data_IF_103565585147
#
_entry.id   IF_103565585147
#
_cell.length_a   1.000
_cell.length_b   1.000
_cell.length_c   1.000
_cell.angle_alpha   90.00
_cell.angle_beta   90.00
_cell.angle_gamma   90.00
#
_symmetry.space_group_name_H-M   'P 1'
#
loop_
_entity.id
_entity.type
_entity.pdbx_description
1 polymer ?
#
# COMPACT_ATOMS: atom_id res chain seq x y z
N UNK A 1 -43.84 -41.50 0.76
CA UNK A 1 -42.25 -41.87 0.96
C UNK A 1 -41.79 -40.20 -0.11
N UNK A 2 -41.75 -39.08 0.57
CA UNK A 2 -41.60 -37.87 -0.10
C UNK A 2 -39.84 -37.56 0.34
N UNK A 3 -39.05 -37.84 -0.64
CA UNK A 3 -37.43 -37.61 -0.99
C UNK A 3 -37.69 -35.74 -0.83
N UNK A 4 -37.48 -35.46 0.31
CA UNK A 4 -37.26 -34.07 0.98
C UNK A 4 -35.83 -33.56 0.07
N UNK A 5 -36.20 -32.98 -1.15
CA UNK A 5 -34.56 -32.74 -1.70
C UNK A 5 -34.47 -31.34 -1.26
N UNK A 6 -33.53 -31.49 0.02
CA UNK A 6 -32.72 -30.46 0.59
C UNK A 6 -32.00 -29.50 -0.43
N UNK A 7 -32.90 -28.48 -1.33
CA UNK A 7 -31.89 -27.39 -2.05
C UNK A 7 -30.72 -26.91 -1.33
N UNK A 8 -29.28 -27.47 -1.38
CA UNK A 8 -28.26 -27.11 -1.18
C UNK A 8 -27.94 -25.66 -2.08
N UNK A 9 -29.15 -24.93 -2.04
CA UNK A 9 -28.39 -23.49 -2.61
C UNK A 9 -26.99 -23.39 -2.09
N UNK A 10 -26.12 -23.54 -2.78
CA UNK A 10 -25.01 -23.36 -2.44
C UNK A 10 -24.38 -21.63 -2.64
N UNK A 11 -24.37 -21.13 -1.38
CA UNK A 11 -24.70 -19.84 -1.40
C UNK A 11 -23.02 -19.40 -1.65
N UNK A 12 -23.10 -18.64 -3.01
CA UNK A 12 -21.74 -18.54 -3.57
C UNK A 12 -21.02 -17.77 -2.63
N UNK A 13 -21.27 -16.96 -2.00
CA UNK A 13 -21.53 -15.58 -1.37
C UNK A 13 -20.51 -16.46 0.07
N UNK A 14 -21.03 -16.73 0.58
CA UNK A 14 -20.57 -17.65 2.14
C UNK A 14 -19.08 -18.14 1.16
N UNK A 15 -19.01 -19.18 0.33
CA UNK A 15 -17.97 -20.20 0.05
C UNK A 15 -16.91 -18.96 -0.38
N UNK A 16 -16.83 -17.74 -1.04
CA UNK A 16 -15.93 -17.02 -2.11
C UNK A 16 -15.40 -16.59 -0.27
N UNK A 17 -16.13 -15.49 0.68
CA UNK A 17 -15.91 -15.43 1.73
C UNK A 17 -14.69 -16.03 2.51
N UNK A 18 -15.30 -17.26 2.95
CA UNK A 18 -14.27 -18.20 3.62
C UNK A 18 -13.20 -18.53 2.58
N UNK A 19 -13.66 -18.76 1.02
CA UNK A 19 -11.77 -19.12 0.44
C UNK A 19 -10.65 -17.44 0.44
N UNK A 20 -11.23 -16.64 0.82
CA UNK A 20 -10.83 -15.26 0.92
C UNK A 20 -9.68 -15.24 2.37
N UNK A 21 -10.58 -15.79 3.39
CA UNK A 21 -10.76 -15.84 4.54
C UNK A 21 -9.10 -16.77 4.40
N UNK A 22 -9.20 -18.15 4.26
CA UNK A 22 -8.44 -18.92 4.12
C UNK A 22 -6.97 -18.27 3.36
N UNK A 23 -7.33 -17.94 2.67
CA UNK A 23 -6.02 -17.16 1.43
C UNK A 23 -5.32 -16.41 2.72
N UNK A 24 -6.13 -15.49 3.46
CA UNK A 24 -5.20 -14.66 4.41
C UNK A 24 -4.30 -15.18 5.26
N UNK A 25 -4.40 -16.43 5.41
CA UNK A 25 -3.51 -17.25 6.59
C UNK A 25 -2.44 -18.36 5.85
N UNK A 26 -2.87 -18.68 4.72
CA UNK A 26 -2.43 -19.75 3.74
C UNK A 26 -1.44 -18.71 2.66
N UNK A 27 -1.43 -17.93 2.03
CA UNK A 27 -0.49 -17.36 1.53
C UNK A 27 1.12 -16.78 2.60
N UNK A 28 0.84 -16.08 4.05
CA UNK A 28 1.64 -16.04 4.94
C UNK A 28 2.44 -17.47 5.01
N UNK A 29 1.18 -18.58 5.40
CA UNK A 29 2.06 -19.46 5.83
C UNK A 29 2.70 -20.34 4.70
N UNK A 30 2.92 -20.32 3.36
CA UNK A 30 3.54 -20.78 2.23
C UNK A 30 4.51 -19.83 2.01
N UNK A 31 4.75 -18.74 2.38
CA UNK A 31 6.06 -17.92 2.43
C UNK A 31 6.89 -18.06 3.37
N UNK A 32 5.88 -18.81 4.21
CA UNK A 32 7.01 -19.09 5.89
C UNK A 32 7.65 -20.50 5.73
N UNK A 33 7.18 -21.69 5.35
CA UNK A 33 7.03 -22.62 4.54
C UNK A 33 8.33 -23.30 3.76
N UNK A 34 8.08 -21.78 2.76
CA UNK A 34 8.93 -22.14 1.34
C UNK A 34 10.74 -21.34 1.85
N UNK A 35 10.55 -20.13 2.38
CA UNK A 35 11.48 -19.44 2.80
C UNK A 35 12.33 -20.16 4.04
N UNK A 36 11.80 -20.95 4.71
CA UNK A 36 12.54 -22.00 5.99
C UNK A 36 12.91 -23.11 5.24
N UNK A 37 12.44 -23.74 4.31
CA UNK A 37 12.57 -25.14 3.72
C UNK A 37 14.06 -24.57 2.86
N UNK A 38 13.83 -23.43 1.89
CA UNK A 38 15.12 -23.17 1.00
C UNK A 38 16.30 -22.57 1.88
N UNK A 39 15.88 -21.97 3.31
CA UNK A 39 17.32 -21.43 4.24
C UNK A 39 17.50 -23.20 4.97
N UNK A 40 16.76 -24.47 4.90
CA UNK A 40 17.44 -25.57 5.61
C UNK A 40 17.93 -25.81 3.85
N UNK A 41 17.50 -25.80 2.72
CA UNK A 41 18.47 -26.27 1.55
C UNK A 41 19.57 -25.62 1.43
N UNK A 42 19.84 -24.40 1.33
CA UNK A 42 20.73 -23.18 1.14
C UNK A 42 21.98 -23.26 2.34
N UNK A 43 21.73 -23.37 3.28
CA UNK A 43 22.51 -22.92 4.53
C UNK A 43 22.49 -21.68 5.27
N UNK A 44 22.91 -21.71 6.28
CA UNK A 44 23.22 -19.78 6.80
C UNK A 44 23.58 -18.66 5.87
N UNK A 45 25.46 -19.20 5.68
CA UNK A 45 26.04 -18.30 3.97
C UNK A 45 25.16 -17.93 3.39
N UNK A 46 24.53 -18.82 2.83
CA UNK A 46 23.59 -18.26 1.70
C UNK A 46 22.73 -17.45 1.57
N UNK A 47 21.51 -17.97 2.87
CA UNK A 47 21.13 -16.87 3.14
C UNK A 47 21.26 -15.63 3.76
N UNK A 48 22.18 -15.69 4.35
CA UNK A 48 22.50 -14.25 5.15
C UNK A 48 23.09 -13.64 4.12
N UNK A 49 23.77 -13.85 2.75
CA UNK A 49 24.17 -13.23 1.46
C UNK A 49 22.88 -12.91 1.02
N UNK A 50 21.88 -13.82 0.91
CA UNK A 50 20.51 -13.24 0.42
C UNK A 50 20.01 -12.18 1.18
N UNK A 51 20.05 -12.42 2.66
CA UNK A 51 19.68 -10.77 3.06
C UNK A 51 20.37 -9.79 3.09
N UNK A 52 21.88 -9.77 2.69
CA UNK A 52 22.36 -8.60 2.65
C UNK A 52 21.89 -8.08 1.38
N UNK A 53 22.01 -8.85 0.15
CA UNK A 53 21.81 -8.30 -1.38
C UNK A 53 20.21 -7.66 -0.71
N UNK A 54 19.42 -8.80 -0.17
CA UNK A 54 17.69 -7.78 -0.18
C UNK A 54 18.10 -6.24 0.51
N UNK A 55 18.60 -5.87 1.78
CA UNK A 55 18.97 -4.77 2.03
C UNK A 55 19.45 -3.74 1.29
N UNK A 56 21.02 -4.31 0.21
CA UNK A 56 21.44 -3.38 -0.55
C UNK A 56 20.57 -2.99 -1.53
N UNK A 57 19.48 -3.73 -1.84
CA UNK A 57 18.38 -3.59 -2.69
C UNK A 57 16.94 -2.74 -2.62
N UNK A 58 17.03 -2.92 -0.95
CA UNK A 58 15.86 -1.95 -0.96
C UNK A 58 17.05 -0.45 -0.35
N UNK A 59 18.11 0.00 -0.06
CA UNK A 59 18.96 1.14 -0.36
C UNK A 59 18.58 1.63 -1.43
N UNK A 60 19.09 0.46 -2.87
CA UNK A 60 18.97 1.06 -3.97
C UNK A 60 17.49 1.43 -4.35
N UNK A 61 16.56 0.57 -4.07
CA UNK A 61 15.23 1.20 -4.58
C UNK A 61 14.84 2.66 -3.48
N UNK A 62 15.41 3.05 -2.95
CA UNK A 62 15.31 3.75 -2.40
C UNK A 62 16.00 5.42 -2.79
N UNK A 63 17.38 5.38 -3.36
CA UNK A 63 18.21 6.17 -3.83
C UNK A 63 18.38 5.95 -5.54
N UNK A 64 18.13 4.86 -6.16
CA UNK A 64 18.73 4.25 -6.92
C UNK A 64 17.68 4.64 -8.29
N UNK A 65 16.31 4.57 -7.87
CA UNK A 65 15.03 4.84 -8.64
C UNK A 65 15.43 6.15 -9.52
N UNK A 66 15.40 7.34 -9.50
CA UNK A 66 15.97 8.69 -10.32
C UNK A 66 17.56 8.01 -11.41
N UNK A 67 18.44 7.26 -10.77
CA UNK A 67 19.35 6.97 -11.72
C UNK A 67 18.80 6.07 -12.85
N UNK A 68 17.50 5.41 -12.43
CA UNK A 68 17.57 4.42 -13.05
C UNK A 68 15.83 4.29 -14.39
N UNK A 69 16.07 5.92 -14.12
CA UNK A 69 14.57 6.51 -14.94
C UNK A 69 15.53 7.49 -15.86
N UNK A 70 16.77 7.68 -16.03
CA UNK A 70 17.36 8.05 -16.69
C UNK A 70 17.60 7.28 -17.80
N UNK A 71 17.74 5.54 -17.61
CA UNK A 71 18.37 4.65 -18.61
C UNK A 71 16.63 4.54 -19.11
N UNK A 72 15.44 4.74 -19.09
CA UNK A 72 14.03 3.73 -19.53
C UNK A 72 13.56 5.71 -20.59
N UNK A 73 13.02 4.70 -22.00
CA UNK A 73 12.38 5.43 -22.86
C UNK A 73 11.84 7.00 -21.96
N UNK A 74 11.81 7.96 -22.43
CA UNK A 74 11.27 8.89 -21.65
C UNK A 74 9.70 8.81 -21.53
N UNK A 75 8.94 8.08 -22.51
CA UNK A 75 7.88 8.61 -22.86
C UNK A 75 6.60 6.85 -22.05
N UNK A 76 7.58 5.75 -21.38
CA UNK A 76 7.03 4.81 -20.99
C UNK A 76 8.21 4.83 -19.47
N UNK A 77 7.01 4.10 -18.44
CA UNK A 77 5.52 4.27 -17.78
C UNK A 77 4.86 6.16 -18.49
N UNK A 78 4.01 6.41 -18.92
CA UNK A 78 3.46 7.72 -19.56
C UNK A 78 3.03 8.57 -17.87
N UNK A 79 2.95 7.81 -16.73
CA UNK A 79 2.46 8.31 -15.68
C UNK A 79 3.68 8.65 -14.56
N UNK A 80 4.06 9.60 -14.57
CA UNK A 80 4.91 10.43 -13.98
C UNK A 80 5.45 9.42 -12.63
N UNK A 81 4.09 9.10 -11.66
CA UNK A 81 4.55 7.91 -10.19
C UNK A 81 4.36 6.54 -10.97
N UNK A 82 3.81 5.90 -11.64
CA UNK A 82 4.29 5.13 -12.45
C UNK A 82 5.59 4.40 -12.74
N UNK A 83 6.45 5.53 -13.30
CA UNK A 83 7.58 6.05 -13.86
C UNK A 83 8.28 6.14 -12.63
N UNK A 84 8.29 6.77 -11.47
CA UNK A 84 9.47 6.70 -10.85
C UNK A 84 9.20 5.36 -9.59
N UNK A 85 8.04 4.50 -9.39
CA UNK A 85 7.55 3.77 -8.99
C UNK A 85 8.47 2.22 -9.41
N UNK A 86 8.54 2.26 -10.76
CA UNK A 86 8.98 1.39 -12.00
C UNK A 86 10.36 1.88 -11.81
N UNK A 87 10.88 2.70 -11.78
CA UNK A 87 12.52 3.25 -11.43
C UNK A 87 12.85 2.60 -10.46
N UNK A 88 12.38 2.93 -9.07
CA UNK A 88 12.65 2.62 -7.85
C UNK A 88 12.79 1.26 -7.60
N UNK A 89 11.60 -0.14 -8.13
CA UNK A 89 11.29 -1.24 -8.55
C UNK A 89 12.34 -1.68 -9.21
N UNK A 90 12.76 -1.50 -10.33
CA UNK A 90 13.74 -1.89 -11.09
C UNK A 90 15.17 -1.88 -10.61
N UNK A 91 14.97 -0.72 -10.08
CA UNK A 91 16.81 -0.17 -9.19
C UNK A 91 16.94 -1.63 -8.09
N UNK A 92 15.71 -1.85 -7.63
CA UNK A 92 15.82 -2.85 -6.05
C UNK A 92 16.10 -3.93 -6.93
N UNK A 93 15.27 -4.57 -7.79
CA UNK A 93 14.50 -5.93 -8.16
C UNK A 93 15.80 -6.38 -9.22
N UNK A 94 17.00 -5.29 -9.74
CA UNK A 94 17.76 -5.45 -10.73
C UNK A 94 18.84 -5.33 -9.67
N UNK A 95 19.19 -4.53 -8.46
CA UNK A 95 20.77 -4.53 -8.06
C UNK A 95 20.52 -6.21 -6.96
N UNK A 96 19.27 -6.42 -6.64
CA UNK A 96 18.85 -7.62 -5.66
C UNK A 96 19.70 -8.99 -6.74
N UNK A 97 19.10 -8.95 -8.28
CA UNK A 97 19.30 -10.01 -8.82
C UNK A 97 20.58 -10.15 -9.23
N UNK A 98 21.22 -8.86 -9.59
CA UNK A 98 22.82 -8.89 -10.21
C UNK A 98 23.58 -9.24 -8.54
N UNK A 99 23.67 -8.80 -7.66
CA UNK A 99 23.95 -9.58 -6.70
C UNK A 99 23.90 -10.78 -5.92
N UNK A 100 22.65 -10.79 -6.21
CA UNK A 100 22.36 -12.89 -6.10
C UNK A 100 23.19 -13.59 -7.06
N UNK A 101 23.20 -13.33 -8.21
CA UNK A 101 23.92 -13.91 -9.51
C UNK A 101 25.47 -13.85 -9.24
N UNK A 102 25.83 -12.66 -8.93
CA UNK A 102 27.65 -12.39 -8.38
C UNK A 102 27.92 -13.15 -7.78
N UNK A 103 26.82 -13.17 -6.45
CA UNK A 103 27.34 -14.16 -5.28
C UNK A 103 27.12 -15.69 -5.20
N UNK A 104 26.36 -15.91 -6.39
CA UNK A 104 26.57 -17.91 -6.81
C UNK A 104 27.78 -17.73 -7.84
N UNK A 105 27.50 -16.92 -8.38
CA UNK A 105 29.30 -17.00 -9.65
C UNK A 105 30.74 -16.91 -8.42
N UNK A 106 30.91 -16.56 -7.96
CA UNK A 106 32.06 -15.88 -7.20
C UNK A 106 32.20 -16.96 -6.10
N UNK A 107 31.06 -17.21 -5.17
CA UNK A 107 31.73 -17.72 -3.75
C UNK A 107 30.63 -19.17 -3.34
N UNK A 108 29.88 -19.25 -4.23
CA UNK A 108 29.39 -20.79 -4.59
C UNK A 108 29.25 -21.78 -5.53
N UNK A 109 30.79 -21.52 -6.16
CA UNK A 109 30.97 -22.96 -6.86
C UNK A 109 30.99 -24.04 -6.45
N UNK A 110 30.40 -25.14 -6.39
CA UNK A 110 30.77 -26.53 -5.95
C UNK A 110 29.66 -26.62 -4.98
N UNK A 111 29.40 -28.30 -5.38
CA UNK A 111 28.88 -29.31 -3.89
C UNK A 111 29.63 -28.85 -2.35
N UNK A 112 28.86 -28.18 -1.74
CA UNK A 112 29.57 -27.90 -0.27
C UNK A 112 28.94 -28.86 0.82
N UNK A 113 29.14 -29.73 1.33
CA UNK A 113 28.52 -30.13 2.04
C UNK A 113 28.14 -29.79 3.77
N UNK A 114 26.75 -29.75 3.41
CA UNK A 114 26.40 -28.32 4.30
C UNK A 114 26.40 -29.05 5.92
N UNK A 115 26.97 -28.46 6.65
CA UNK A 115 26.70 -29.14 8.20
C UNK A 115 25.23 -28.47 8.68
N UNK A 116 25.01 -29.45 9.68
CA UNK A 116 23.45 -29.71 9.93
C UNK A 116 23.22 -27.89 10.97
N UNK A 117 24.28 -27.40 11.76
CA UNK A 117 24.48 -26.31 12.47
C UNK A 117 24.08 -25.33 11.18
N UNK A 118 24.92 -25.28 10.26
CA UNK A 118 24.65 -24.50 9.27
C UNK A 118 23.04 -24.25 8.55
N UNK A 119 22.44 -25.70 8.14
CA UNK A 119 21.29 -26.09 8.03
C UNK A 119 19.79 -25.17 8.81
N UNK A 120 20.19 -25.21 10.12
CA UNK A 120 19.80 -24.61 10.84
C UNK A 120 19.50 -23.05 11.21
N UNK A 121 20.91 -22.80 11.04
CA UNK A 121 21.22 -21.12 10.91
C UNK A 121 20.07 -20.70 9.64
N UNK A 122 20.16 -21.37 8.54
CA UNK A 122 19.79 -21.69 7.51
C UNK A 122 18.24 -21.22 7.53
N UNK A 123 17.80 -21.99 8.29
CA UNK A 123 16.44 -22.46 8.41
C UNK A 123 15.84 -20.85 9.46
N UNK A 124 16.61 -20.32 10.25
CA UNK A 124 16.33 -19.25 11.04
C UNK A 124 16.65 -18.12 10.04
N UNK A 125 17.06 -18.03 9.33
CA UNK A 125 17.31 -16.48 8.84
C UNK A 125 16.36 -16.65 7.69
N UNK A 126 15.95 -17.75 7.11
CA UNK A 126 15.19 -18.13 6.29
C UNK A 126 13.72 -17.64 6.75
N UNK A 127 13.23 -18.05 7.84
CA UNK A 127 12.27 -17.30 8.52
C UNK A 127 12.24 -15.98 8.59
N UNK A 128 13.30 -15.66 9.08
CA UNK A 128 13.13 -14.40 9.68
C UNK A 128 12.93 -13.33 7.64
N UNK A 129 13.55 -13.86 6.95
CA UNK A 129 13.44 -13.29 5.77
C UNK A 129 11.29 -13.39 5.37
N UNK A 130 10.80 -14.81 5.91
CA UNK A 130 9.66 -14.57 5.54
C UNK A 130 8.98 -13.46 6.56
N UNK A 131 9.26 -13.49 7.61
CA UNK A 131 8.63 -12.81 8.77
C UNK A 131 8.64 -11.05 7.96
N UNK A 132 9.56 -10.71 7.22
CA UNK A 132 9.74 -9.58 6.34
C UNK A 132 8.52 -9.59 5.60
N UNK A 133 8.52 -10.31 4.77
CA UNK A 133 7.41 -10.76 3.67
C UNK A 133 6.38 -10.34 4.39
N UNK A 134 5.54 -11.17 5.32
CA UNK A 134 4.32 -11.44 6.24
C UNK A 134 4.04 -10.16 6.38
N UNK A 135 5.51 -9.15 7.00
CA UNK A 135 4.74 -8.26 7.75
C UNK A 135 4.98 -6.81 6.12
N UNK A 136 5.21 -7.03 5.33
CA UNK A 136 5.23 -6.08 3.92
C UNK A 136 3.53 -6.15 3.18
N UNK A 137 3.37 -7.96 3.23
CA UNK A 137 1.97 -8.20 2.63
C UNK A 137 1.15 -7.39 3.56
N UNK A 138 1.09 -7.79 5.12
CA UNK A 138 0.31 -7.38 6.10
C UNK A 138 -0.28 -5.42 6.14
N UNK A 139 0.91 -4.60 5.57
CA UNK A 139 0.64 -4.11 5.58
C UNK A 139 0.31 -3.55 4.18
N UNK A 140 0.61 -3.98 3.13
CA UNK A 140 -0.32 -3.54 2.33
C UNK A 140 -1.54 -3.52 1.90
N UNK A 141 -1.77 -5.13 2.24
CA UNK A 141 -3.79 -5.36 3.07
C UNK A 141 -4.10 -4.09 3.31
N UNK A 142 -3.46 -3.01 4.56
CA UNK A 142 -4.22 -2.84 5.81
C UNK A 142 -4.11 -1.24 4.49
N UNK A 143 -3.30 -0.84 3.62
CA UNK A 143 -2.87 0.26 3.31
C UNK A 143 -4.07 0.30 2.09
N UNK A 144 -4.46 -0.88 1.41
CA UNK A 144 -5.21 -1.15 -0.19
C UNK A 144 -6.48 -0.94 0.72
N UNK A 145 -6.98 -1.54 1.93
CA UNK A 145 -7.98 -1.76 2.19
C UNK A 145 -8.60 -0.10 3.26
N UNK A 146 -7.87 0.21 3.70
CA UNK A 146 -7.67 1.50 4.15
C UNK A 146 -8.72 2.61 2.75
N UNK A 147 -7.91 2.78 2.13
CA UNK A 147 -8.73 3.33 0.56
C UNK A 147 -9.67 2.99 -0.17
N UNK A 148 -9.65 1.71 -0.06
CA UNK A 148 -10.76 0.66 -0.16
C UNK A 148 -12.45 1.10 0.39
N UNK A 149 -12.10 0.70 1.95
CA UNK A 149 -12.73 1.36 2.34
C UNK A 149 -13.75 2.71 2.50
N UNK A 150 -12.87 4.02 2.61
CA UNK A 150 -12.96 4.90 2.46
C UNK A 150 -13.77 5.50 1.33
N UNK A 151 -13.47 4.64 0.26
CA UNK A 151 -14.65 4.71 -1.14
C UNK A 151 -15.65 3.97 -0.83
N UNK A 152 -16.38 2.96 0.36
CA UNK A 152 -17.22 2.23 0.18
C UNK A 152 -18.05 3.04 1.74
N UNK A 153 -17.61 3.28 2.66
CA UNK A 153 -18.18 4.15 4.19
C UNK A 153 -18.78 5.40 3.02
N UNK A 154 -18.33 6.14 2.34
CA UNK A 154 -18.96 7.01 1.76
C UNK A 154 -20.49 7.02 1.14
N UNK A 155 -20.87 5.82 0.77
CA UNK A 155 -21.83 5.57 -0.04
C UNK A 155 -22.92 4.99 1.12
N UNK A 156 -22.52 4.96 2.36
CA UNK A 156 -23.05 3.96 3.48
C UNK A 156 -23.86 5.51 3.89
N UNK A 157 -25.34 5.23 4.24
CA UNK A 157 -26.09 6.11 5.39
C UNK A 157 -25.24 6.14 7.12
N UNK A 158 -25.41 7.11 7.81
CA UNK A 158 -24.68 7.65 8.66
C UNK A 158 -24.94 6.53 9.90
N UNK A 159 -25.68 5.62 9.75
CA UNK A 159 -26.26 4.85 10.80
C UNK A 159 -25.89 3.34 10.25
N UNK A 160 -25.05 2.84 9.47
CA UNK A 160 -24.69 1.52 9.41
C UNK A 160 -23.30 0.97 9.75
N UNK A 161 -23.70 -0.06 10.97
CA UNK A 161 -22.26 -0.94 10.83
C UNK A 161 -21.22 -0.77 10.04
N UNK A 162 -20.16 -0.70 10.21
CA UNK A 162 -18.95 -1.18 9.00
C UNK A 162 -18.54 -2.47 8.65
N UNK A 163 -19.26 -3.35 9.46
CA UNK A 163 -19.23 -4.89 8.69
C UNK A 163 -19.95 -5.34 7.88
N UNK A 164 -21.14 -4.29 8.36
CA UNK A 164 -22.44 -5.07 7.77
C UNK A 164 -22.80 -3.90 6.35
N UNK A 165 -21.84 -2.62 6.04
CA UNK A 165 -21.76 -2.40 4.91
C UNK A 165 -20.65 -2.87 4.16
N UNK A 166 -19.75 -3.38 4.32
CA UNK A 166 -18.89 -3.95 3.41
C UNK A 166 -18.98 -5.38 3.43
N UNK A 167 -19.70 -5.84 3.63
CA UNK A 167 -20.84 -7.36 3.29
C UNK A 167 -21.73 -7.39 2.56
N UNK A 168 -22.47 -5.94 2.58
CA UNK A 168 -23.46 -5.71 1.69
C UNK A 168 -23.15 -4.93 0.15
N UNK A 169 -22.03 -4.56 0.29
CA UNK A 169 -21.50 -3.91 -0.81
C UNK A 169 -20.42 -4.61 -1.11
N UNK A 170 -19.92 -5.68 -0.95
CA UNK A 170 -18.64 -6.13 -1.58
C UNK A 170 -19.01 -6.77 -2.85
N UNK A 171 -20.42 -7.44 -2.99
CA UNK A 171 -20.43 -8.14 -4.13
C UNK A 171 -20.62 -7.58 -5.35
N UNK A 172 -20.91 -6.23 -5.68
CA UNK A 172 -20.60 -5.51 -6.77
C UNK A 172 -19.09 -5.31 -6.96
N UNK A 173 -18.40 -5.69 -6.30
CA UNK A 173 -17.08 -4.94 -6.61
C UNK A 173 -16.24 -5.96 -7.06
N UNK A 174 -15.07 -5.77 -7.15
CA UNK A 174 -13.90 -6.58 -7.99
C UNK A 174 -13.29 -7.42 -7.02
N UNK A 175 -12.98 -8.72 -7.43
CA UNK A 175 -12.79 -9.70 -6.69
C UNK A 175 -11.35 -9.41 -5.64
N UNK A 176 -10.43 -9.20 -6.48
CA UNK A 176 -9.44 -8.23 -5.70
C UNK A 176 -10.04 -7.03 -4.73
N UNK A 177 -10.32 -6.48 -4.70
CA UNK A 177 -11.24 -4.98 -4.20
C UNK A 177 -11.74 -6.16 -3.15
N UNK A 178 -12.52 -6.64 -3.08
CA UNK A 178 -13.46 -7.94 -1.93
C UNK A 178 -12.27 -8.80 -1.33
N UNK A 179 -11.23 -9.12 -1.63
CA UNK A 179 -9.99 -10.11 -1.27
C UNK A 179 -9.28 -8.98 -0.04
N UNK A 180 -9.16 -7.77 -0.43
CA UNK A 180 -7.91 -6.88 -0.06
C UNK A 180 -8.75 -6.02 1.55
N UNK A 181 -10.45 -5.90 1.48
CA UNK A 181 -11.25 -5.65 2.25
C UNK A 181 -11.94 -6.86 3.54
N UNK A 182 -11.73 -7.79 2.88
CA UNK A 182 -12.43 -8.90 3.85
C UNK A 182 -10.79 -9.21 4.58
N UNK A 183 -9.49 -9.51 3.59
CA UNK A 183 -8.22 -9.24 4.57
C UNK A 183 -8.26 -8.65 5.92
N UNK A 184 -8.50 -7.48 5.76
CA UNK A 184 -8.18 -6.53 6.79
C UNK A 184 -9.28 -5.86 7.71
N UNK A 185 -10.88 -6.68 7.52
CA UNK A 185 -11.52 -7.32 8.46
C UNK A 185 -10.95 -7.98 8.83
N UNK A 186 -10.42 -9.03 8.83
CA UNK A 186 -9.79 -10.68 9.77
C UNK A 186 -9.10 -10.44 10.05
N UNK A 187 -7.84 -9.75 9.79
CA UNK A 187 -7.00 -8.59 10.66
C UNK A 187 -7.08 -7.88 11.65
N UNK A 188 -8.21 -7.25 11.34
CA UNK A 188 -8.74 -6.79 12.75
C UNK A 188 -9.34 -7.70 13.32
N UNK A 189 -10.00 -8.30 13.30
CA UNK A 189 -10.91 -9.29 14.05
C UNK A 189 -9.87 -10.12 14.92
N UNK A 190 -8.88 -10.76 14.71
CA UNK A 190 -7.57 -11.73 14.89
C UNK A 190 -6.71 -11.15 16.07
N UNK A 191 -6.66 -9.68 15.79
CA UNK A 191 -5.84 -8.80 16.57
C UNK A 191 -4.46 -9.07 16.03
N UNK A 192 -4.54 -9.80 14.34
CA UNK A 192 -2.97 -9.43 13.93
C UNK A 192 -3.02 -8.16 13.27
N UNK A 193 -4.15 -7.25 12.75
CA UNK A 193 -3.92 -6.17 12.58
C UNK A 193 -2.98 -4.72 13.32
N UNK A 194 -3.83 -4.96 14.99
CA UNK A 194 -3.00 -4.28 15.88
C UNK A 194 -1.15 -4.45 15.89
N UNK A 195 -1.06 -5.70 15.64
CA UNK A 195 0.63 -6.22 15.94
C UNK A 195 0.85 -5.70 14.55
N UNK A 196 0.26 -5.97 13.51
CA UNK A 196 0.91 -5.17 12.00
C UNK A 196 1.15 -3.76 12.18
N UNK A 197 0.41 -2.93 12.84
CA UNK A 197 0.06 -1.64 12.95
C UNK A 197 1.07 -0.96 14.11
N UNK A 198 1.44 -1.88 15.24
CA UNK A 198 2.77 -1.44 16.27
C UNK A 198 4.00 -1.92 15.14
N UNK A 199 4.39 -2.47 14.38
CA UNK A 199 5.24 -2.77 13.19
C UNK A 199 5.20 -1.66 12.41
N UNK A 200 4.49 -0.84 12.11
CA UNK A 200 4.14 0.05 10.91
C UNK A 200 4.97 1.29 10.58
N UNK A 201 5.67 1.47 9.75
CA UNK A 201 6.58 2.42 9.81
C UNK A 201 5.52 3.76 9.50
N UNK A 202 4.66 3.37 9.55
CA UNK A 202 3.61 4.52 8.72
C UNK A 202 2.75 4.89 9.73
N UNK A 203 3.05 6.22 9.63
CA UNK A 203 2.45 7.27 10.99
C UNK A 203 1.01 6.99 10.72
N UNK A 204 0.25 6.26 11.76
CA UNK A 204 -1.18 6.79 11.99
C UNK A 204 -1.75 7.82 11.28
N UNK A 205 -1.30 9.57 11.13
CA UNK A 205 -1.75 10.55 11.05
C UNK A 205 -1.96 10.34 9.26
N UNK A 206 -1.15 9.13 8.18
CA UNK A 206 -1.12 8.81 7.13
C UNK A 206 -2.44 8.37 6.61
N UNK A 207 -3.04 7.69 7.27
CA UNK A 207 -4.17 6.56 6.91
C UNK A 207 -5.30 7.28 7.14
N UNK A 208 -4.89 8.12 8.21
CA UNK A 208 -6.35 9.43 8.33
C UNK A 208 -6.53 10.34 7.78
N UNK A 209 -5.35 10.68 7.50
CA UNK A 209 -5.18 12.05 6.25
C UNK A 209 -5.58 11.33 5.02
N UNK A 210 -5.84 10.56 4.60
CA UNK A 210 -5.55 9.51 3.23
C UNK A 210 -7.50 9.42 3.05
N UNK A 211 -7.83 8.92 4.48
CA UNK A 211 -9.55 8.55 4.92
C UNK A 211 -10.05 10.33 4.27
N UNK A 212 -9.82 10.74 5.28
CA UNK A 212 -9.84 12.22 5.42
C UNK A 212 -10.19 12.87 4.07
N UNK A 213 -9.15 12.93 2.92
CA UNK A 213 -9.21 13.20 1.66
C UNK A 213 -9.90 12.79 0.76
N UNK A 214 -10.41 11.58 0.99
CA UNK A 214 -11.33 10.74 0.15
C UNK A 214 -13.11 11.67 0.66
N UNK A 215 -13.17 11.27 1.72
CA UNK A 215 -14.17 11.50 2.51
C UNK A 215 -14.67 13.45 1.78
N UNK A 216 -13.67 14.50 1.80
CA UNK A 216 -13.72 15.84 1.83
C UNK A 216 -14.03 15.69 -0.19
N UNK A 217 -13.03 15.36 -0.88
CA UNK A 217 -12.93 15.12 -2.14
C UNK A 217 -15.09 14.22 -2.51
N UNK A 218 -15.47 14.09 -1.86
CA UNK A 218 -17.10 13.63 -2.41
C UNK A 218 -18.09 14.56 -1.31
N UNK A 219 -17.76 15.37 -0.31
CA UNK A 219 -19.00 16.08 0.18
C UNK A 219 -18.58 17.64 -0.40
N UNK A 220 -19.63 17.87 -1.41
CA UNK A 220 -19.45 19.43 -1.50
C UNK A 220 -19.67 20.56 -0.19
N UNK A 221 -20.42 19.89 1.09
CA UNK A 221 -20.64 20.97 2.41
C UNK A 221 -19.17 20.67 2.69
N UNK A 222 -18.92 19.68 3.01
CA UNK A 222 -17.42 19.16 3.96
C UNK A 222 -16.12 19.76 3.13
N UNK A 223 -16.41 20.03 1.87
CA UNK A 223 -15.20 20.88 1.27
C UNK A 223 -15.53 22.60 1.14
N UNK A 224 -16.50 22.99 0.93
CA UNK A 224 -16.91 24.42 1.25
C UNK A 224 -16.65 24.46 2.73
N UNK A 225 -16.54 23.95 4.09
CA UNK A 225 -16.27 24.15 5.24
C UNK A 225 -15.16 24.38 5.40
N UNK A 226 -14.11 22.89 4.74
CA UNK A 226 -12.52 23.28 4.61
C UNK A 226 -12.14 24.47 3.98
N UNK A 227 -12.68 24.66 2.76
CA UNK A 227 -12.52 25.91 1.78
C UNK A 227 -12.81 27.36 3.01
N UNK A 228 -13.61 27.47 4.04
CA UNK A 228 -14.12 28.56 4.72
C UNK A 228 -13.11 28.48 6.05
N UNK A 229 -12.39 27.98 6.10
CA UNK A 229 -11.55 27.56 7.23
C UNK A 229 -10.18 28.19 7.01
N UNK A 230 -10.19 29.53 7.99
CA UNK A 230 -8.77 30.85 8.22
C UNK A 230 -7.43 29.89 7.78
N UNK A 231 -6.91 28.84 8.45
CA UNK A 231 -5.92 27.94 8.04
C UNK A 231 -5.46 27.22 6.59
N UNK A 232 -7.07 27.34 5.94
CA UNK A 232 -6.74 26.76 4.46
C UNK A 232 -6.85 27.83 3.85
N UNK A 233 -7.72 28.88 3.79
CA UNK A 233 -7.64 30.08 3.11
C UNK A 233 -6.21 31.18 3.03
N UNK A 234 -5.80 31.19 4.20
CA UNK A 234 -4.15 31.97 4.54
C UNK A 234 -3.04 30.87 3.65
N UNK A 235 -3.40 28.97 3.68
CA UNK A 235 -1.91 28.93 3.18
C UNK A 235 -2.05 28.79 1.58
N UNK A 236 -3.40 28.77 0.96
CA UNK A 236 -3.75 28.98 -0.47
C UNK A 236 -3.35 30.22 -0.65
N UNK A 237 -3.84 31.22 0.29
CA UNK A 237 -3.53 33.07 -0.56
C UNK A 237 -1.96 33.10 -0.33
N UNK A 238 -1.25 32.32 0.62
CA UNK A 238 0.53 32.42 0.86
C UNK A 238 0.91 32.11 0.13
N UNK A 239 0.90 30.46 -0.04
CA UNK A 239 2.14 29.88 -0.93
C UNK A 239 1.88 30.43 -2.10
N UNK A 240 2.72 30.82 -3.26
CA UNK A 240 2.93 31.05 -4.73
C UNK A 240 2.76 29.29 -5.51
N UNK A 241 3.05 28.76 -4.89
CA UNK A 241 3.24 27.69 -5.74
C UNK A 241 1.62 27.15 -6.15
N UNK A 242 0.45 26.96 -4.92
CA UNK A 242 -0.57 26.99 -4.77
C UNK A 242 -1.29 27.95 -5.74
N UNK A 243 -0.95 28.79 -5.92
CA UNK A 243 -1.45 30.42 -6.92
C UNK A 243 -1.05 29.73 -8.51
N UNK A 244 -0.07 29.56 -8.73
CA UNK A 244 0.59 29.17 -10.11
C UNK A 244 0.12 27.74 -10.63
N UNK A 245 -0.33 26.85 -9.42
CA UNK A 245 -1.09 25.79 -9.95
C UNK A 245 -2.88 25.86 -10.33
N UNK A 246 -3.10 27.16 -9.43
CA UNK A 246 -4.64 27.39 -9.64
C UNK A 246 -4.40 28.44 -10.82
N UNK A 247 -3.90 29.05 -11.31
CA UNK A 247 -4.20 29.38 -12.47
C UNK A 247 -4.17 29.15 -13.98
N UNK A 248 -3.61 27.60 -13.48
CA UNK A 248 -3.54 26.77 -14.59
C UNK A 248 -4.81 25.92 -14.96
N UNK A 249 -5.33 26.61 -16.38
CA UNK A 249 -6.62 26.02 -16.68
C UNK A 249 -6.49 24.60 -17.39
N UNK A 250 -5.51 24.09 -17.80
CA UNK A 250 -5.56 22.80 -17.26
C UNK A 250 -5.77 21.75 -16.08
N UNK A 251 -4.94 22.36 -14.96
CA UNK A 251 -5.33 22.21 -13.84
C UNK A 251 -6.77 22.04 -13.20
N UNK A 252 -7.16 23.24 -13.70
CA UNK A 252 -9.03 23.44 -13.14
C UNK A 252 -9.82 22.52 -14.03
N UNK A 253 -9.42 22.28 -14.81
CA UNK A 253 -10.40 21.22 -15.59
C UNK A 253 -10.26 20.26 -15.42
N UNK A 254 -8.83 19.31 -14.75
CA UNK A 254 -9.28 18.55 -14.09
C UNK A 254 -9.75 18.09 -13.03
N UNK A 255 -9.61 19.03 -12.11
CA UNK A 255 -10.28 19.35 -11.10
C UNK A 255 -11.71 19.63 -10.79
N UNK A 256 -12.52 20.26 -12.27
CA UNK A 256 -13.91 19.84 -12.25
C UNK A 256 -14.12 18.78 -12.79
N UNK A 257 -13.24 18.08 -13.77
CA UNK A 257 -13.67 16.97 -14.32
C UNK A 257 -13.45 15.67 -13.09
N UNK A 258 -13.23 15.86 -11.84
CA UNK A 258 -13.09 15.07 -10.59
C UNK A 258 -11.77 13.77 -10.94
N UNK A 259 -10.90 14.48 -12.49
CA UNK A 259 -9.92 13.34 -12.57
C UNK A 259 -8.87 13.65 -12.13
N UNK A 260 -9.00 12.82 -10.71
CA UNK A 260 -8.15 12.71 -9.47
C UNK A 260 -6.50 12.13 -10.06
N UNK A 261 -7.01 11.30 -10.55
CA UNK A 261 -5.41 10.09 -11.65
C UNK A 261 -4.94 11.25 -12.62
N UNK A 262 -5.73 11.89 -12.92
CA UNK A 262 -5.01 12.66 -14.45
C UNK A 262 -4.26 13.85 -13.67
N UNK A 263 -5.05 14.65 -12.65
CA UNK A 263 -4.70 15.65 -12.15
C UNK A 263 -3.39 15.20 -11.37
N UNK A 264 -2.69 13.92 -10.54
CA UNK A 264 -1.67 13.33 -9.95
C UNK A 264 -0.98 12.81 -10.97
N UNK A 265 -1.34 13.18 -12.56
CA UNK A 265 -0.20 12.77 -13.72
C UNK A 265 0.37 14.38 -14.04
N UNK A 266 -0.50 15.09 -13.52
CA UNK A 266 -0.09 16.67 -14.19
C UNK A 266 1.19 17.20 -13.74
N UNK A 267 2.17 17.45 -14.27
CA UNK A 267 3.73 17.45 -14.47
C UNK A 267 4.22 18.55 -13.32
N UNK A 268 2.98 19.87 -13.34
CA UNK A 268 3.44 20.86 -12.35
C UNK A 268 2.71 19.97 -10.71
N UNK A 269 1.70 19.39 -10.70
CA UNK A 269 1.42 18.86 -9.47
C UNK A 269 2.32 18.13 -9.41
N UNK A 270 2.82 17.10 -9.68
CA UNK A 270 3.77 16.51 -9.60
C UNK A 270 5.58 17.09 -8.93
N UNK A 271 5.73 17.60 -10.32
CA UNK A 271 6.88 18.84 -9.64
C UNK A 271 6.52 19.45 -8.20
N UNK A 272 5.57 20.24 -8.13
CA UNK A 272 5.28 20.88 -6.17
C UNK A 272 5.00 19.44 -5.36
N UNK A 273 4.73 18.66 -5.67
CA UNK A 273 4.64 17.29 -4.65
C UNK A 273 5.77 16.76 -4.42
N UNK A 274 7.01 16.81 -5.25
CA UNK A 274 8.27 16.32 -4.76
C UNK A 274 9.00 17.48 -4.24
N UNK A 275 8.80 18.98 -4.40
CA UNK A 275 9.67 19.99 -3.90
C UNK A 275 9.50 19.92 -2.06
N UNK A 276 10.59 19.45 -1.56
CA UNK A 276 10.64 19.30 0.27
C UNK A 276 10.11 21.16 0.86
N UNK A 277 10.60 21.99 0.17
CA UNK A 277 10.27 23.14 0.74
C UNK A 277 9.05 23.21 0.31
N UNK A 278 8.32 23.16 -0.30
CA UNK A 278 6.52 22.78 -0.52
C UNK A 278 5.89 21.70 0.39
N UNK A 279 6.61 20.68 0.59
CA UNK A 279 6.03 19.71 1.84
C UNK A 279 6.31 19.91 3.00
N UNK A 280 7.12 20.83 3.31
CA UNK A 280 7.52 21.55 4.47
C UNK A 280 6.47 22.67 5.29
N UNK A 281 6.51 23.40 4.29
CA UNK A 281 4.86 24.07 4.61
C UNK A 281 3.63 23.64 4.59
N UNK A 282 3.52 22.38 3.75
CA UNK A 282 2.62 21.87 3.73
C UNK A 282 2.09 21.49 5.40
N UNK A 283 3.08 21.18 5.72
CA UNK A 283 3.25 19.70 6.80
C UNK A 283 3.22 20.90 8.27
N UNK A 284 3.33 22.37 7.80
CA UNK A 284 3.63 23.18 9.32
C UNK A 284 1.95 24.46 9.20
N UNK A 285 1.43 24.05 7.85
CA UNK A 285 0.27 24.75 7.56
C UNK A 285 -1.23 24.43 8.71
N UNK A 286 -0.49 22.98 9.38
CA UNK A 286 -1.78 22.30 10.13
C UNK A 286 -3.29 22.31 9.12
N UNK A 287 -2.85 21.78 7.71
CA UNK A 287 -4.27 21.10 6.84
C UNK A 287 -4.41 20.11 7.53
N UNK A 288 -4.09 19.25 8.11
CA UNK A 288 -4.40 17.83 8.44
C UNK A 288 -5.81 18.15 9.42
N UNK A 289 -5.40 19.04 10.87
CA UNK A 289 -6.44 19.91 11.54
C UNK A 289 -7.84 20.42 10.88
N UNK A 290 -7.12 21.09 10.25
CA UNK A 290 -8.55 21.60 9.07
C UNK A 290 -9.29 20.35 8.49
N UNK A 291 -8.95 19.45 7.92
CA UNK A 291 -9.15 18.02 7.44
C UNK A 291 -10.39 17.58 8.28
N UNK A 292 -9.58 17.32 9.71
CA UNK A 292 -10.77 16.84 10.38
C UNK A 292 -11.37 17.47 10.73
N UNK A 293 -11.40 19.14 11.00
CA UNK A 293 -12.42 19.98 11.34
C UNK A 293 -13.54 20.00 10.93
N UNK A 294 -13.30 20.03 9.54
CA UNK A 294 -14.12 19.96 8.13
C UNK A 294 -15.38 18.79 8.18
N UNK A 295 -14.66 17.35 8.79
CA UNK A 295 -15.36 16.37 9.05
C UNK A 295 -16.61 15.94 10.22
N UNK A 296 -16.01 16.93 10.93
CA UNK A 296 -16.84 16.53 12.54
C UNK A 296 -17.98 17.23 12.70
N UNK A 297 -18.99 17.85 11.89
CA UNK A 297 -19.96 18.25 12.15
C UNK A 297 -21.09 17.24 11.51
N UNK A 298 -20.87 16.05 11.34
CA UNK A 298 -21.79 14.49 10.62
C UNK A 298 -21.26 14.04 11.35
N UNK A 299 -21.09 13.59 12.75
CA UNK A 299 -20.84 12.79 13.80
C UNK A 299 -22.17 13.10 15.01
#
# INVERSE_FOLDING_TARGET
>A
MEVVVANYVLDFAEFETNLWMILFYTIPASIALWQAMQGWRQGLTRKVVALLSLTVAFVAAWYGGEYVLGMLPTNEPSHPFARDLAGSAISGFGTYVVLRLLAVALFFRGEVNIRLLDRLGGLLVGLGIACLWILAWGLSVRYVATVLESSIYATTPVDGSPTKTIEEQAPGQNPIVRAFLFWNLRSSESGVGEKIGQADPITPSFYQNSRNLILLSRSPTAMARLAADPMVSDFLNKDSSLKELAADKEIVSLIEKRSWLDLLRHPKIYSTLRDEAFLKRLRESGLDRAMVEALKENS
#
